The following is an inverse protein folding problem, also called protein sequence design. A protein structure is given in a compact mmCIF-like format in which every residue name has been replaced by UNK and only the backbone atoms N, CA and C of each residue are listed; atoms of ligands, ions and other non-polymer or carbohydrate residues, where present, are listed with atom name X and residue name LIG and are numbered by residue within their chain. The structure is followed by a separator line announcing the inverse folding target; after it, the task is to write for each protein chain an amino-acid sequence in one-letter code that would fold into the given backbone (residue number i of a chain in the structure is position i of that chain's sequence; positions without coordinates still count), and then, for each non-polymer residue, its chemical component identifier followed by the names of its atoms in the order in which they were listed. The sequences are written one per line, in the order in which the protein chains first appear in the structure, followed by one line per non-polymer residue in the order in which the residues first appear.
data_IF_732508856978
#
_entry.id   IF_732508856978
#
_cell.length_a   1.000
_cell.length_b   1.000
_cell.length_c   1.000
_cell.angle_alpha   90.00
_cell.angle_beta   90.00
_cell.angle_gamma   90.00
#
_symmetry.space_group_name_H-M   'P 1'
#
loop_
_entity.id
_entity.type
_entity.pdbx_description
1 polymer ?
#
# COMPACT_ATOMS: atom_id res chain seq x y z
N UNK A 1 -3.28 -10.44 13.01
CA UNK A 1 -2.09 -10.09 12.31
C UNK A 1 -2.57 -8.11 11.85
N UNK A 2 -2.12 -7.38 11.55
CA UNK A 2 -1.98 -5.94 11.12
C UNK A 2 -1.30 -6.18 10.07
N UNK A 3 -1.90 -6.08 8.73
CA UNK A 3 -1.22 -6.25 7.25
C UNK A 3 -0.73 -4.92 7.33
N UNK A 4 -1.20 -3.57 7.60
CA UNK A 4 -1.15 -2.28 6.76
C UNK A 4 -2.04 -2.15 6.12
N UNK A 5 -1.88 -0.84 5.94
CA UNK A 5 -3.25 0.44 5.35
C UNK A 5 -2.84 -0.44 4.02
N UNK A 6 -2.70 -0.89 3.50
CA UNK A 6 -2.99 -1.15 1.90
C UNK A 6 -3.86 -2.68 1.61
N UNK A 7 -3.16 -3.33 2.56
CA UNK A 7 -4.38 -4.74 2.74
C UNK A 7 -5.81 -4.60 3.22
N UNK A 8 -6.24 -3.05 4.45
CA UNK A 8 -7.23 -2.91 4.86
C UNK A 8 -8.10 -2.21 3.68
N UNK A 9 -7.41 -1.53 2.63
CA UNK A 9 -8.38 -0.63 1.44
C UNK A 9 -8.69 -1.95 0.40
N UNK A 10 -7.02 -2.39 -0.02
CA UNK A 10 -8.07 -3.65 -0.74
C UNK A 10 -8.73 -5.23 -0.17
N UNK A 11 -8.80 -5.29 0.88
CA UNK A 11 -9.92 -5.56 1.72
C UNK A 11 -11.11 -5.24 1.64
N UNK A 12 -11.22 -4.04 1.62
CA UNK A 12 -12.53 -3.76 1.88
C UNK A 12 -12.53 -3.17 0.31
N UNK A 13 -12.15 -3.15 -0.78
CA UNK A 13 -12.68 -3.13 -2.55
C UNK A 13 -12.91 -4.47 -2.95
N UNK A 14 -12.51 -5.53 -2.49
CA UNK A 14 -12.80 -6.85 -2.58
C UNK A 14 -13.71 -7.56 -2.09
N UNK A 15 -14.23 -6.66 -0.70
CA UNK A 15 -15.58 -6.90 0.06
C UNK A 15 -16.61 -6.54 -0.65
N UNK A 16 -16.79 -5.49 -1.49
CA UNK A 16 -17.81 -4.55 -1.90
C UNK A 16 -17.84 -4.88 -3.58
N UNK A 17 -16.50 -5.56 -4.08
CA UNK A 17 -16.78 -6.64 -5.69
C UNK A 17 -17.77 -7.79 -4.99
N UNK A 18 -17.60 -8.13 -4.39
CA UNK A 18 -18.47 -9.59 -3.73
C UNK A 18 -19.38 -9.38 -3.61
N UNK A 19 -20.10 -7.90 -3.41
CA UNK A 19 -20.86 -7.53 -2.71
C UNK A 19 -21.87 -7.19 -4.12
N UNK A 20 -21.28 -7.12 -5.28
CA UNK A 20 -21.39 -6.50 -6.27
C UNK A 20 -21.49 -5.09 -6.71
N UNK A 21 -20.66 -4.53 -6.19
CA UNK A 21 -20.61 -2.85 -6.01
C UNK A 21 -19.55 -2.30 -7.19
N UNK A 22 -19.40 -1.20 -7.52
CA UNK A 22 -18.63 -0.68 -8.28
C UNK A 22 -17.97 0.35 -7.79
N UNK A 23 -16.60 0.00 -6.80
CA UNK A 23 -16.02 0.65 -6.18
C UNK A 23 -15.13 1.63 -7.02
N UNK A 24 -14.44 2.64 -6.80
CA UNK A 24 -13.24 3.06 -7.04
C UNK A 24 -11.85 2.71 -6.15
N UNK A 25 -10.79 2.84 -6.96
CA UNK A 25 -9.83 2.89 -6.26
C UNK A 25 -8.94 4.31 -6.63
N UNK A 26 -8.26 4.43 -5.97
CA UNK A 26 -7.42 5.64 -6.21
C UNK A 26 -6.31 5.54 -5.86
N UNK A 27 -5.17 5.56 -6.28
CA UNK A 27 -3.28 5.35 -5.75
C UNK A 27 -3.08 6.75 -6.00
N UNK A 28 -1.97 6.96 -5.30
CA UNK A 28 -0.88 8.08 -5.21
C UNK A 28 0.22 7.67 -6.16
N UNK A 29 0.35 8.45 -7.61
CA UNK A 29 1.40 8.05 -8.45
C UNK A 29 2.94 8.69 -8.40
N UNK A 30 2.52 10.04 -8.28
CA UNK A 30 3.72 10.90 -7.86
C UNK A 30 3.16 11.85 -6.81
N UNK A 31 4.29 12.30 -6.82
CA UNK A 31 4.23 13.87 -5.40
C UNK A 31 5.30 14.34 -5.81
N UNK A 32 5.12 15.76 -5.70
CA UNK A 32 5.96 16.48 -4.88
C UNK A 32 5.92 18.11 -3.94
N UNK A 33 7.01 18.10 -3.30
CA UNK A 33 7.12 18.95 -2.26
C UNK A 33 6.60 17.86 -1.35
N UNK A 34 6.17 18.93 -0.14
CA UNK A 34 6.01 17.74 1.22
C UNK A 34 4.44 17.44 1.30
N UNK A 35 4.54 16.48 0.37
CA UNK A 35 3.24 15.61 0.33
C UNK A 35 2.59 15.00 1.59
N UNK A 36 1.61 14.98 2.40
CA UNK A 36 1.07 14.39 3.69
C UNK A 36 1.05 12.48 3.18
N UNK A 37 0.89 12.06 2.21
CA UNK A 37 1.14 10.24 1.78
C UNK A 37 2.37 10.21 0.73
N UNK A 38 2.08 9.13 1.17
CA UNK A 38 3.57 8.73 0.16
C UNK A 38 3.18 8.16 -1.66
N UNK A 39 3.73 7.94 -2.69
CA UNK A 39 3.63 7.88 -3.61
C UNK A 39 3.44 6.18 -3.00
N UNK A 40 2.34 5.48 -3.55
CA UNK A 40 1.30 3.89 -3.52
C UNK A 40 0.46 4.39 -2.43
N UNK A 41 -0.07 5.05 -1.91
CA UNK A 41 -0.96 5.55 -0.70
C UNK A 41 -2.21 5.32 -1.60
N UNK A 42 -3.20 4.31 -0.75
CA UNK A 42 -4.43 3.92 -1.42
C UNK A 42 -5.66 4.76 -0.56
N UNK A 43 -6.77 4.97 -1.57
CA UNK A 43 -8.16 5.46 -0.81
C UNK A 43 -8.77 4.54 -1.92
N UNK A 44 -10.02 3.94 -0.86
CA UNK A 44 -10.84 3.12 -1.66
C UNK A 44 -12.29 4.14 -1.84
N UNK A 45 -13.21 4.14 -2.79
CA UNK A 45 -14.38 4.86 -2.53
C UNK A 45 -15.93 4.05 -3.03
N UNK A 46 -16.57 3.76 -2.34
CA UNK A 46 -17.89 3.16 -2.77
C UNK A 46 -18.71 4.57 -3.12
N UNK A 47 -19.54 4.34 -4.09
CA UNK A 47 -19.93 5.73 -5.11
C UNK A 47 -21.57 5.73 -4.65
N UNK A 48 -21.98 5.09 -4.14
CA UNK A 48 -23.64 5.45 -4.00
C UNK A 48 -23.99 5.39 -2.52
N UNK A 49 -23.19 4.94 -1.68
CA UNK A 49 -23.13 5.19 -0.06
C UNK A 49 -22.03 6.02 0.15
N UNK A 50 -20.99 6.63 -0.59
CA UNK A 50 -19.62 7.30 -0.13
C UNK A 50 -19.14 7.08 0.39
N UNK A 51 -18.77 6.02 1.28
CA UNK A 51 -18.23 4.81 1.94
C UNK A 51 -16.58 4.85 1.31
N UNK A 52 -15.41 5.62 2.43
CA UNK A 52 -14.48 5.47 2.10
C UNK A 52 -13.41 4.81 3.14
N UNK A 53 -12.54 4.25 2.58
CA UNK A 53 -11.29 3.15 3.24
C UNK A 53 -10.12 4.23 2.46
N UNK A 54 -9.03 3.96 3.56
CA UNK A 54 -7.66 4.50 3.12
C UNK A 54 -7.92 6.03 3.08
N UNK A 55 -6.80 6.69 2.11
CA UNK A 55 -6.09 8.00 2.42
C UNK A 55 -5.15 8.08 1.31
N UNK A 56 -5.45 9.59 0.14
CA UNK A 56 -4.28 9.98 -0.10
C UNK A 56 -3.49 11.25 0.19
N UNK A 57 -4.64 11.71 1.09
CA UNK A 57 -3.49 13.01 1.58
C UNK A 57 -3.86 13.29 2.86
N UNK A 58 -5.09 12.55 3.35
CA UNK A 58 -5.19 13.09 4.87
C UNK A 58 -6.61 13.65 5.01
N UNK A 59 -7.68 13.94 3.87
CA UNK A 59 -8.84 14.81 4.35
C UNK A 59 -9.38 15.37 2.90
N UNK A 60 -8.87 16.24 2.60
CA UNK A 60 -9.53 17.42 2.01
C UNK A 60 -9.52 17.33 0.41
N UNK A 61 -8.32 15.73 -0.17
CA UNK A 61 -8.58 15.57 -1.37
C UNK A 61 -9.42 14.23 -1.81
N UNK A 62 -9.99 13.38 -0.26
CA UNK A 62 -10.82 12.77 -0.32
C UNK A 62 -12.12 13.10 -0.45
N UNK A 63 -12.40 14.30 -0.14
CA UNK A 63 -14.01 15.19 -0.27
C UNK A 63 -13.57 15.11 -1.16
N UNK A 64 -12.73 16.12 -2.42
CA UNK A 64 -12.48 16.09 -3.64
C UNK A 64 -13.04 15.62 -4.56
N UNK A 65 -12.32 14.14 -4.08
CA UNK A 65 -12.86 12.78 -4.88
C UNK A 65 -14.20 11.95 -5.06
N UNK A 66 -14.50 12.32 -3.60
CA UNK A 66 -15.76 12.30 -3.67
C UNK A 66 -16.97 12.82 -3.66
N UNK A 67 -16.49 14.40 -4.19
CA UNK A 67 -17.42 15.08 -4.82
C UNK A 67 -17.59 15.11 -6.37
N UNK A 68 -16.37 14.79 -7.24
CA UNK A 68 -16.15 14.39 -8.74
C UNK A 68 -16.56 13.44 -8.99
N UNK A 69 -16.52 12.31 -8.14
CA UNK A 69 -17.19 10.72 -8.47
C UNK A 69 -18.75 11.35 -8.18
N UNK A 70 -19.81 11.64 -7.31
CA UNK A 70 -20.86 12.44 -7.09
C UNK A 70 -21.30 12.94 -8.20
N UNK A 71 -20.97 13.77 -8.81
CA UNK A 71 -21.18 14.81 -9.60
C UNK A 71 -20.69 14.13 -10.99
N UNK A 72 -20.49 12.97 -11.25
CA UNK A 72 -20.43 12.29 -12.14
C UNK A 72 -19.01 13.12 -13.17
N UNK A 73 -18.12 13.84 -12.41
CA UNK A 73 -17.07 14.39 -13.17
C UNK A 73 -15.71 14.25 -13.51
N UNK A 74 -15.98 12.71 -13.53
CA UNK A 74 -14.96 11.75 -13.89
C UNK A 74 -15.19 11.38 -15.35
N UNK A 75 -13.91 10.84 -15.70
CA UNK A 75 -13.77 10.27 -17.02
C UNK A 75 -14.87 8.86 -17.14
N UNK A 76 -15.58 8.16 -18.02
CA UNK A 76 -15.70 6.98 -18.36
C UNK A 76 -14.83 5.84 -19.03
N UNK A 77 -13.46 6.29 -18.71
CA UNK A 77 -12.40 5.48 -19.05
C UNK A 77 -12.35 4.38 -17.54
N UNK A 78 -12.05 3.47 -17.78
CA UNK A 78 -11.20 2.08 -16.81
C UNK A 78 -10.38 2.56 -16.24
N UNK A 79 -9.36 3.73 -16.35
CA UNK A 79 -8.54 4.72 -15.25
C UNK A 79 -8.33 5.94 -15.92
N UNK A 80 -8.00 6.99 -15.45
CA UNK A 80 -7.81 8.01 -15.22
C UNK A 80 -7.04 8.70 -14.38
N UNK A 81 -6.57 9.63 -15.01
CA UNK A 81 -5.33 10.60 -13.98
C UNK A 81 -6.43 12.18 -13.12
N UNK A 82 -6.05 12.23 -11.74
CA UNK A 82 -5.88 13.70 -11.15
C UNK A 82 -4.74 14.14 -10.92
N UNK A 83 -4.82 15.82 -10.92
CA UNK A 83 -3.80 16.11 -10.20
C UNK A 83 -4.26 17.09 -9.42
N UNK A 84 -3.65 17.32 -8.22
CA UNK A 84 -4.07 17.96 -6.61
C UNK A 84 -2.76 18.94 -6.63
N UNK A 85 -3.43 20.56 -6.40
CA UNK A 85 -2.68 21.49 -6.25
C UNK A 85 -1.32 21.99 -7.25
N UNK A 86 -1.90 21.77 -8.32
CA UNK A 86 -1.56 22.17 -9.47
C UNK A 86 -1.31 24.03 -9.53
N UNK A 87 -2.25 24.62 -8.76
CA UNK A 87 -2.46 26.49 -8.83
C UNK A 87 -2.34 26.63 -7.15
N UNK A 88 -2.09 27.74 -6.87
CA UNK A 88 -2.04 28.13 -5.47
C UNK A 88 -3.04 27.88 -4.89
N UNK A 89 -4.66 28.39 -5.09
CA UNK A 89 -5.48 28.40 -5.11
C UNK A 89 -6.23 27.07 -4.79
N UNK A 90 -6.13 26.25 -5.49
CA UNK A 90 -6.44 24.87 -5.18
C UNK A 90 -5.82 23.77 -4.14
N UNK A 91 -4.29 24.50 -4.21
CA UNK A 91 -3.41 24.14 -3.03
C UNK A 91 -3.82 24.44 -1.54
N UNK A 92 -4.24 26.05 -1.63
CA UNK A 92 -4.69 26.66 -0.53
C UNK A 92 -6.19 25.90 -0.02
N UNK A 93 -7.39 25.91 -1.23
CA UNK A 93 -8.58 25.25 -0.97
C UNK A 93 -8.30 23.79 0.24
N UNK A 94 -7.59 23.03 -0.34
CA UNK A 94 -7.62 21.48 -0.48
C UNK A 94 -6.25 21.51 1.01
N UNK A 95 -6.16 23.16 1.81
CA UNK A 95 -5.04 22.69 2.65
C UNK A 95 -3.36 21.40 2.51
N UNK A 96 -3.08 21.64 1.31
CA UNK A 96 -2.49 21.20 0.97
C UNK A 96 -1.14 22.02 1.44
N UNK A 97 0.26 21.12 1.97
CA UNK A 97 1.47 22.23 2.54
C UNK A 97 2.24 22.67 1.53
N UNK A 98 2.48 23.79 1.54
CA UNK A 98 2.86 24.72 0.38
C UNK A 98 3.67 24.01 -0.51
N UNK A 99 3.57 24.58 -1.68
CA UNK A 99 4.04 23.97 -2.99
C UNK A 99 4.12 22.17 -3.10
N UNK A 100 2.93 21.74 -2.24
CA UNK A 100 2.98 20.54 -2.82
C UNK A 100 2.01 19.78 -3.79
N UNK A 101 2.19 19.00 -4.62
CA UNK A 101 1.56 18.40 -6.02
C UNK A 101 1.34 16.60 -5.73
N UNK A 102 -0.10 16.73 -6.01
CA UNK A 102 -0.14 15.20 -6.00
C UNK A 102 -0.75 14.67 -7.26
N UNK A 103 -0.11 13.82 -7.70
CA UNK A 103 -1.12 12.90 -8.47
C UNK A 103 -1.62 11.69 -8.61
N UNK A 104 -2.54 11.12 -9.08
CA UNK A 104 -3.88 10.37 -8.31
C UNK A 104 -4.03 9.93 -9.44
N UNK A 105 -3.94 8.52 -10.01
CA UNK A 105 -4.61 7.54 -10.88
C UNK A 105 -5.99 7.16 -10.01
N UNK A 106 -6.85 7.01 -10.63
CA UNK A 106 -8.35 6.59 -10.39
C UNK A 106 -8.41 5.36 -11.49
N UNK A 107 -8.89 4.39 -10.75
CA UNK A 107 -9.46 3.06 -11.70
C UNK A 107 -10.97 2.64 -10.99
N UNK A 108 -10.91 1.52 -12.13
CA UNK A 108 -12.65 1.05 -11.52
C UNK A 108 -12.46 -0.43 -11.17
N UNK A 109 -11.82 -0.91 -9.84
CA UNK A 109 -11.38 -2.79 -10.29
C UNK A 109 -12.85 -3.16 -10.09
N UNK A 110 -13.02 -4.41 -11.52
CA UNK A 110 -13.97 -5.10 -11.90
C UNK A 110 -13.42 -6.76 -11.66
N UNK A 111 -12.17 -7.07 -11.31
CA UNK A 111 -11.92 -8.58 -11.15
C UNK A 111 -11.45 -9.15 -9.61
N UNK A 112 -12.14 -9.55 -8.42
CA UNK A 112 -12.56 -9.86 -7.42
C UNK A 112 -10.97 -10.57 -7.63
N UNK A 113 -11.06 -11.77 -8.15
CA UNK A 113 -9.95 -12.72 -7.82
C UNK A 113 -8.70 -12.28 -8.51
N UNK A 114 -8.06 -11.05 -8.76
CA UNK A 114 -6.96 -10.23 -9.11
C UNK A 114 -6.88 -9.91 -7.66
N UNK A 115 -7.95 -8.94 -6.54
CA UNK A 115 -7.49 -8.58 -5.53
C UNK A 115 -7.49 -10.01 -4.30
N UNK A 116 -8.22 -10.74 -4.44
CA UNK A 116 -8.06 -11.79 -3.64
C UNK A 116 -6.65 -12.88 -3.91
N UNK A 117 -6.02 -12.38 -4.96
CA UNK A 117 -4.46 -12.99 -5.35
C UNK A 117 -3.25 -12.24 -5.06
N UNK A 118 -3.81 -10.80 -4.49
CA UNK A 118 -2.88 -9.79 -4.14
C UNK A 118 -2.60 -9.63 -1.88
N UNK A 119 -4.29 -9.81 -2.46
CA UNK A 119 -4.54 -10.12 -0.53
C UNK A 119 -3.88 -11.88 0.12
N UNK A 120 -4.09 -12.79 -0.72
CA UNK A 120 -3.81 -13.83 -0.68
C UNK A 120 -1.69 -13.52 0.00
N UNK A 121 -1.38 -13.16 -0.86
CA UNK A 121 0.10 -12.94 -1.38
C UNK A 121 0.63 -11.98 -0.11
N UNK A 122 -0.07 -10.91 0.56
CA UNK A 122 0.47 -10.19 1.41
C UNK A 122 0.51 -10.93 2.62
N UNK A 123 -0.78 -11.77 2.88
CA UNK A 123 -1.29 -12.61 4.10
C UNK A 123 -0.29 -13.65 4.36
N UNK A 124 0.59 -14.55 3.11
CA UNK A 124 0.99 -15.57 3.06
C UNK A 124 2.60 -14.71 3.27
N UNK A 125 2.56 -13.42 3.30
CA UNK A 125 3.95 -12.79 3.31
C UNK A 125 4.92 -12.67 2.05
N UNK A 126 4.67 -13.05 1.15
CA UNK A 126 4.69 -12.89 -0.37
C UNK A 126 5.19 -11.83 -0.93
N UNK A 127 6.05 -11.55 -1.57
CA UNK A 127 6.38 -10.25 -2.61
C UNK A 127 5.48 -10.03 -4.09
N UNK A 128 4.60 -9.31 -4.60
CA UNK A 128 4.06 -9.60 -5.59
C UNK A 128 3.71 -8.38 -6.14
N UNK A 129 3.96 -7.98 -7.32
CA UNK A 129 4.00 -7.11 -8.04
C UNK A 129 2.62 -7.04 -8.87
N UNK A 130 1.67 -5.84 -9.24
CA UNK A 130 0.73 -5.22 -9.60
C UNK A 130 1.38 -4.56 -10.87
N UNK A 131 1.09 -4.99 -12.02
CA UNK A 131 1.30 -3.07 -12.65
C UNK A 131 -0.19 -2.85 -13.52
N UNK A 132 -0.29 -1.61 -13.89
CA UNK A 132 -1.52 -0.98 -14.04
C UNK A 132 -1.35 -0.38 -15.15
N UNK A 133 -1.78 -0.18 -16.59
CA UNK A 133 -1.26 0.20 -17.53
C UNK A 133 -2.29 1.01 -17.48
N UNK A 134 -1.87 2.66 -17.78
CA UNK A 134 -2.47 3.91 -17.74
C UNK A 134 -3.55 4.47 -19.16
N UNK A 135 -3.42 3.50 -19.87
CA UNK A 135 -4.20 3.54 -21.13
C UNK A 135 -5.29 2.31 -21.06
N UNK A 136 -4.85 1.17 -21.08
CA UNK A 136 -6.05 0.07 -20.95
C UNK A 136 -6.55 -0.13 -19.72
N UNK A 137 -6.34 -0.10 -19.02
CA UNK A 137 -6.68 -0.36 -17.57
C UNK A 137 -6.19 -1.63 -17.26
N UNK A 138 -5.71 -2.68 -18.41
CA UNK A 138 -4.91 -4.07 -17.86
C UNK A 138 -4.25 -4.14 -16.73
N UNK A 139 -4.16 -4.88 -16.08
CA UNK A 139 -3.43 -5.35 -14.96
C UNK A 139 -2.92 -6.67 -15.04
N UNK A 140 -1.74 -6.64 -14.43
CA UNK A 140 -0.85 -8.02 -14.81
C UNK A 140 -0.80 -8.11 -13.02
N UNK A 141 -0.16 -9.00 -12.92
CA UNK A 141 0.47 -9.85 -11.30
C UNK A 141 1.30 -10.36 -11.89
N UNK A 142 2.53 -9.99 -10.70
CA UNK A 142 4.00 -10.53 -11.31
C UNK A 142 4.46 -11.14 -9.84
N UNK A 143 5.00 -12.30 -10.16
CA UNK A 143 6.15 -12.45 -8.68
C UNK A 143 7.39 -11.48 -8.64
N UNK A 144 7.24 -11.12 -7.31
CA UNK A 144 8.42 -9.70 -7.30
C UNK A 144 9.10 -10.49 -5.97
N UNK A 145 10.36 -9.89 -5.63
CA UNK A 145 11.25 -9.90 -4.74
C UNK A 145 11.16 -8.51 -3.93
N UNK A 146 11.31 -8.40 -2.76
CA UNK A 146 11.11 -7.08 -2.12
C UNK A 146 11.89 -5.70 -2.41
N UNK A 147 11.62 -4.49 -2.38
CA UNK A 147 11.46 -3.26 -2.88
C UNK A 147 12.72 -2.96 -1.94
N UNK A 148 13.99 -2.74 -3.19
CA UNK A 148 15.31 -2.21 -2.42
C UNK A 148 14.97 -0.62 -1.53
N UNK A 149 14.63 0.14 -2.38
CA UNK A 149 13.84 1.66 -2.50
C UNK A 149 12.83 2.22 -2.54
N UNK A 150 11.61 1.39 -3.89
CA UNK A 150 10.31 2.00 -3.83
C UNK A 150 9.04 0.88 -3.94
N UNK A 151 8.49 1.41 -3.43
CA UNK A 151 7.35 0.16 -3.57
C UNK A 151 5.98 0.10 -4.45
N UNK A 152 6.73 1.91 -5.54
CA UNK A 152 5.54 2.22 -6.30
C UNK A 152 6.30 2.84 -7.16
N UNK A 153 6.13 2.84 -8.65
CA UNK A 153 7.05 3.12 -9.51
C UNK A 153 5.62 3.34 -10.86
N UNK A 154 6.54 4.57 -11.31
CA UNK A 154 5.44 4.97 -12.43
C UNK A 154 6.48 5.45 -13.94
N UNK A 155 6.31 4.01 -14.69
CA UNK A 155 7.48 3.94 -15.91
C UNK A 155 6.51 3.71 -17.11
N UNK A 156 6.60 4.42 -18.24
CA UNK A 156 6.21 4.13 -19.72
C UNK A 156 4.71 3.73 -19.74
N UNK A 157 3.79 4.81 -18.97
CA UNK A 157 2.60 4.34 -19.04
C UNK A 157 1.86 3.77 -18.12
N UNK A 158 3.23 2.61 -17.10
CA UNK A 158 2.40 1.67 -16.57
C UNK A 158 2.85 2.03 -14.58
N UNK A 159 1.90 2.20 -13.69
CA UNK A 159 1.86 1.91 -12.58
C UNK A 159 2.31 0.49 -11.93
N UNK A 160 3.68 0.10 -11.42
CA UNK A 160 4.29 -0.69 -11.00
C UNK A 160 4.22 -0.98 -9.64
N UNK A 161 3.51 -1.63 -8.44
CA UNK A 161 3.15 -1.41 -7.22
C UNK A 161 3.62 -2.50 -6.61
N UNK A 162 4.44 -3.18 -5.72
CA UNK A 162 5.24 -4.08 -4.78
C UNK A 162 3.39 -4.15 -3.81
N UNK A 163 3.28 -5.30 -3.40
CA UNK A 163 2.67 -5.86 -2.31
C UNK A 163 3.16 -6.78 -1.57
N UNK A 164 3.53 -7.08 -0.05
CA UNK A 164 3.97 -7.81 0.63
C UNK A 164 5.07 -6.42 1.18
N UNK A 165 6.06 -7.74 2.63
CA UNK A 165 6.79 -7.44 3.50
C UNK A 165 7.66 -6.57 2.06
N UNK A 166 7.97 -5.32 2.22
CA UNK A 166 8.69 -4.58 1.45
C UNK A 166 10.23 -4.79 2.26
N UNK A 167 10.56 -4.59 3.03
CA UNK A 167 11.47 -4.35 3.61
C UNK A 167 12.06 -5.58 4.72
N UNK A 168 13.43 -6.08 4.56
CA UNK A 168 13.73 -6.49 5.47
C UNK A 168 14.35 -6.12 6.66
N UNK A 169 13.96 -6.72 7.77
CA UNK A 169 14.72 -6.17 9.11
C UNK A 169 15.66 -7.46 10.07
N UNK A 170 16.14 -7.11 9.55
CA UNK A 170 17.23 -8.17 10.64
C UNK A 170 17.86 -7.62 12.31
N UNK A 171 17.13 -8.39 13.25
CA UNK A 171 17.95 -7.92 14.57
C UNK A 171 18.56 -8.95 15.22
N UNK A 172 19.96 -8.85 15.53
CA UNK A 172 20.98 -9.35 16.50
C UNK A 172 20.01 -9.35 18.05
N UNK A 173 19.67 -10.92 18.06
CA UNK A 173 19.60 -10.84 19.86
C UNK A 173 18.12 -11.15 20.02
N UNK A 174 17.48 -12.33 20.41
CA UNK A 174 16.27 -12.40 20.96
C UNK A 174 16.12 -12.01 22.99
N UNK A 175 16.00 -10.51 22.51
CA UNK A 175 15.81 -10.00 23.85
C UNK A 175 14.66 -9.32 24.24
N UNK A 176 14.11 -8.69 24.94
CA UNK A 176 12.45 -8.16 25.27
C UNK A 176 12.72 -6.67 23.90
N UNK A 177 13.32 -6.44 24.01
CA UNK A 177 13.37 -4.92 23.03
C UNK A 177 13.10 -5.14 21.53
N UNK A 178 13.62 -6.99 21.47
CA UNK A 178 13.38 -7.32 19.75
C UNK A 178 12.14 -8.01 19.74
N UNK A 179 11.16 -8.41 20.87
CA UNK A 179 10.09 -8.96 21.28
C UNK A 179 9.19 -7.74 20.84
N UNK A 180 9.04 -6.64 21.62
CA UNK A 180 8.44 -5.44 21.01
C UNK A 180 8.30 -4.59 19.91
N UNK A 181 9.51 -5.15 19.27
CA UNK A 181 9.74 -4.75 18.05
C UNK A 181 9.10 -5.51 17.01
N UNK A 182 8.94 -7.33 17.40
CA UNK A 182 8.06 -8.30 16.67
C UNK A 182 6.48 -7.98 16.47
N UNK A 183 5.92 -7.14 17.57
CA UNK A 183 4.58 -6.72 17.68
C UNK A 183 4.46 -5.61 16.39
N UNK A 184 5.45 -4.73 16.12
CA UNK A 184 5.06 -3.67 15.37
C UNK A 184 5.87 -4.12 14.00
N UNK A 185 6.91 -4.39 14.09
CA UNK A 185 7.51 -4.55 12.71
C UNK A 185 6.81 -4.93 10.65
N UNK A 186 5.98 -6.21 11.69
CA UNK A 186 5.32 -6.79 10.45
C UNK A 186 4.26 -5.72 10.08
N UNK A 187 3.66 -5.15 10.62
CA UNK A 187 2.44 -4.16 10.46
C UNK A 187 3.31 -2.74 9.57
N UNK A 188 4.20 -2.57 9.83
CA UNK A 188 5.48 -1.39 9.30
C UNK A 188 6.04 -2.13 8.20
N UNK A 189 5.20 -3.23 8.29
CA UNK A 189 5.93 -3.70 6.28
C UNK A 189 7.12 -4.48 6.11
N UNK A 190 7.64 -5.10 7.13
CA UNK A 190 8.97 -5.20 7.47
C UNK A 190 8.84 -7.09 7.33
N UNK A 191 9.39 -7.63 6.54
CA UNK A 191 10.08 -9.43 6.68
C UNK A 191 11.42 -8.90 8.24
N UNK A 192 10.77 -9.04 9.34
CA UNK A 192 11.88 -9.39 10.39
C UNK A 192 12.12 -10.92 10.70
N UNK A 193 13.72 -10.65 10.97
CA UNK A 193 14.38 -12.15 11.21
C UNK A 193 15.28 -11.43 12.31
N UNK A 194 15.46 -12.28 13.56
CA UNK A 194 16.10 -12.34 14.63
C UNK A 194 17.25 -13.59 14.65
N UNK A 195 18.22 -13.26 14.48
CA UNK A 195 19.67 -13.33 14.53
C UNK A 195 19.92 -13.99 16.66
N UNK A 196 19.74 -14.93 17.03
CA UNK A 196 20.36 -15.30 18.23
C UNK A 196 20.68 -16.80 18.35
N UNK A 197 22.67 -16.72 18.12
CA UNK A 197 23.14 -17.55 18.48
C UNK A 197 23.13 -18.36 19.71
N UNK A 198 22.89 -17.63 21.01
CA UNK A 198 22.58 -17.99 22.62
C UNK A 198 21.52 -19.35 22.69
N UNK A 199 21.39 -20.24 22.86
CA UNK A 199 20.40 -21.10 22.71
C UNK A 199 19.74 -20.70 23.95
N UNK A 200 19.84 -20.53 24.88
CA UNK A 200 19.24 -20.12 26.38
C UNK A 200 18.58 -18.81 25.95
N UNK A 201 18.61 -18.18 24.90
CA UNK A 201 17.61 -17.11 24.67
C UNK A 201 16.42 -17.42 23.41
N UNK A 202 17.06 -18.41 22.45
CA UNK A 202 16.21 -18.81 21.34
C UNK A 202 14.90 -19.55 22.45
N UNK A 203 15.76 -20.62 23.38
CA UNK A 203 14.73 -21.60 23.85
C UNK A 203 13.33 -20.79 24.54
N UNK A 204 13.14 -19.06 24.70
CA UNK A 204 12.60 -18.46 25.46
C UNK A 204 11.71 -17.22 24.19
N UNK A 205 11.72 -17.37 23.00
CA UNK A 205 11.49 -17.14 22.30
C UNK A 205 10.18 -17.81 21.59
N UNK A 206 9.39 -17.41 21.49
CA UNK A 206 7.61 -18.05 21.25
C UNK A 206 6.78 -17.34 20.47
N UNK A 207 7.55 -16.24 19.13
CA UNK A 207 6.66 -15.84 18.23
C UNK A 207 6.80 -16.23 16.97
N UNK A 208 6.18 -16.97 16.71
CA UNK A 208 5.71 -18.30 15.88
C UNK A 208 6.35 -17.77 14.28
N UNK A 209 5.28 -16.16 14.43
CA UNK A 209 5.26 -15.22 13.39
C UNK A 209 6.67 -15.14 12.73
N UNK A 210 7.60 -14.81 13.69
CA UNK A 210 8.79 -14.42 13.22
C UNK A 210 10.14 -15.40 12.77
N UNK A 211 10.91 -15.11 11.93
CA UNK A 211 12.06 -16.05 11.72
C UNK A 211 12.52 -16.18 12.92
N UNK A 212 13.72 -16.87 13.20
CA UNK A 212 14.57 -17.24 14.25
C UNK A 212 15.63 -17.87 13.46
N UNK A 213 16.96 -16.86 13.48
CA UNK A 213 17.61 -17.58 12.84
C UNK A 213 18.97 -17.80 13.94
N UNK A 214 19.75 -18.95 13.63
CA UNK A 214 21.31 -19.40 14.65
C UNK A 214 22.22 -19.19 14.70
N UNK A 215 22.25 -18.25 13.24
CA UNK A 215 23.91 -18.22 13.06
C UNK A 215 24.15 -17.08 13.96
N UNK A 216 25.78 -16.69 13.39
CA UNK A 216 26.59 -15.99 14.06
C UNK A 216 26.16 -14.53 13.30
N UNK A 217 25.76 -12.77 13.77
CA UNK A 217 26.03 -12.40 12.95
C UNK A 217 26.52 -11.87 11.97
N UNK A 218 27.87 -12.12 11.82
CA UNK A 218 28.54 -12.07 11.13
C UNK A 218 28.53 -13.34 9.67
N UNK A 219 27.65 -14.28 9.62
CA UNK A 219 27.21 -14.91 8.88
C UNK A 219 25.86 -15.23 8.32
N UNK A 220 24.89 -14.16 8.66
CA UNK A 220 23.33 -14.21 8.61
C UNK A 220 23.18 -12.70 7.77
N UNK A 221 24.35 -11.73 7.66
CA UNK A 221 24.38 -10.42 6.92
C UNK A 221 24.64 -10.50 5.37
#
# INVERSE_FOLDING_TARGET
MNLGTDFDVLTQVYQWLCDGKRPYLFTVIETWGSSPRPVGAHMALEPESGQIAGSVSGGCVEEELLAMVRQHDIPDQPVFECVFGDSPDQAARLQLPCNSILRIVGERPDDAAQLQTILRSITERDCLERELNLVTGEVKLNKAVSAFNESTVLEEGLVKKIYGPLWELMVIGATDIARYLADFAPSLGYRMTVCEPRESYRNTWDLAQIQLDSGMPDDVV
#
